data_IF_507353614787
#
_entry.id   IF_507353614787
#
_cell.length_a   1.000
_cell.length_b   1.000
_cell.length_c   1.000
_cell.angle_alpha   90.00
_cell.angle_beta   90.00
_cell.angle_gamma   90.00
#
_symmetry.space_group_name_H-M   'P 1'
#
loop_
_entity.id
_entity.type
_entity.pdbx_description
1 polymer ?
#
# COMPACT_ATOMS: atom_id res chain seq x y z
N UNK A 1 4.29 8.92 -2.06
CA UNK A 1 3.72 8.14 -2.95
C UNK A 1 2.10 8.29 -2.76
N UNK A 2 1.75 8.50 -4.25
CA UNK A 2 -0.12 9.04 -4.47
C UNK A 2 -0.80 7.76 -4.79
N UNK A 3 -1.80 7.33 -3.62
CA UNK A 3 -2.65 5.99 -4.12
C UNK A 3 -3.99 6.42 -3.67
N UNK A 4 -4.55 5.86 -4.66
CA UNK A 4 -6.34 6.13 -4.48
C UNK A 4 -6.97 4.25 -5.01
N UNK A 5 -8.49 4.52 -4.56
CA UNK A 5 -8.90 3.07 -5.19
C UNK A 5 -9.66 3.46 -5.87
N UNK A 6 -9.29 2.40 -6.98
CA UNK A 6 -9.97 2.44 -8.56
C UNK A 6 -11.21 1.57 -7.97
N UNK A 7 -12.66 1.73 -8.00
CA UNK A 7 -13.56 0.74 -8.03
C UNK A 7 -13.43 0.21 -6.31
N UNK A 8 -13.82 -0.71 -6.22
CA UNK A 8 -14.51 -1.55 -4.83
C UNK A 8 -13.45 -2.30 -4.92
N UNK A 9 -12.46 -2.71 -5.61
CA UNK A 9 -11.42 -3.80 -5.14
C UNK A 9 -10.12 -3.66 -6.40
N UNK A 10 -9.65 -2.55 -6.52
CA UNK A 10 -8.39 -1.93 -7.10
C UNK A 10 -8.26 -0.82 -6.22
N UNK A 11 -6.64 -1.19 -6.16
CA UNK A 11 -5.81 0.00 -5.70
C UNK A 11 -4.72 0.42 -7.49
N UNK A 12 -4.90 1.61 -7.31
CA UNK A 12 -3.77 2.16 -8.12
C UNK A 12 -3.00 2.91 -7.22
N UNK A 13 -1.89 3.31 -7.49
CA UNK A 13 -0.64 3.70 -6.88
C UNK A 13 0.17 4.30 -7.86
N UNK A 14 1.09 5.36 -7.73
CA UNK A 14 2.26 6.07 -8.86
C UNK A 14 3.75 5.38 -7.44
N UNK A 15 3.96 4.49 -7.75
CA UNK A 15 4.97 4.70 -7.73
C UNK A 15 6.15 5.49 -6.99
N UNK A 16 6.68 5.27 -5.51
CA UNK A 16 7.89 6.88 -4.90
C UNK A 16 8.65 6.57 -6.37
N UNK A 17 9.03 7.76 -6.61
CA UNK A 17 10.21 8.39 -7.48
C UNK A 17 11.57 8.26 -6.64
N UNK A 18 11.54 8.90 -5.11
CA UNK A 18 12.34 9.66 -4.43
C UNK A 18 12.18 8.65 -3.21
N UNK A 19 13.47 8.80 -2.73
CA UNK A 19 13.12 7.40 -1.10
C UNK A 19 13.04 8.72 -0.22
N UNK A 20 13.25 8.41 1.07
CA UNK A 20 12.69 9.43 2.35
C UNK A 20 13.55 10.35 2.67
N UNK A 21 14.54 10.55 1.99
CA UNK A 21 15.64 11.48 2.26
C UNK A 21 15.59 12.41 1.22
N UNK A 22 14.45 12.27 -0.04
CA UNK A 22 14.34 12.94 -1.25
C UNK A 22 15.20 12.42 -2.53
N UNK A 23 15.91 11.61 -2.20
CA UNK A 23 17.22 11.18 -3.32
C UNK A 23 16.37 10.59 -4.53
N UNK A 24 16.92 10.60 -5.40
CA UNK A 24 16.41 9.15 -6.63
C UNK A 24 15.83 7.79 -6.23
N UNK A 25 15.15 7.16 -6.46
CA UNK A 25 15.39 5.64 -6.49
C UNK A 25 15.94 4.91 -7.55
N UNK A 26 17.14 4.24 -7.00
CA UNK A 26 16.92 3.14 -8.30
C UNK A 26 15.94 1.93 -8.89
N UNK A 27 14.98 1.34 -7.65
CA UNK A 27 14.27 0.44 -7.60
C UNK A 27 13.57 0.54 -6.58
N UNK A 28 11.88 -0.18 -6.82
CA UNK A 28 11.22 -0.91 -4.94
C UNK A 28 11.71 -2.35 -5.70
N UNK A 29 11.41 -2.38 -4.37
CA UNK A 29 11.55 -3.99 -4.56
C UNK A 29 10.49 -4.94 -3.97
N UNK A 30 9.42 -4.50 -3.03
CA UNK A 30 8.40 -4.72 -2.50
C UNK A 30 7.57 -3.73 -2.40
N UNK A 31 6.07 -4.19 -2.67
CA UNK A 31 5.31 -3.13 -2.34
C UNK A 31 3.74 -3.77 -1.43
N UNK A 32 3.51 -3.36 -0.48
CA UNK A 32 2.81 -4.15 0.74
C UNK A 32 1.38 -3.44 0.75
N UNK A 33 0.88 -3.84 0.68
CA UNK A 33 -1.12 -3.68 1.52
C UNK A 33 -1.36 -3.90 2.72
N UNK A 34 -0.92 -2.98 3.53
CA UNK A 34 -1.56 -3.44 5.19
C UNK A 34 -2.84 -2.86 5.63
N UNK A 35 -3.18 -3.70 6.68
CA UNK A 35 -4.78 -3.88 6.63
C UNK A 35 -4.77 -3.78 8.13
N UNK A 36 -5.90 -2.93 9.10
CA UNK A 36 -6.09 -2.78 10.19
C UNK A 36 -7.62 -2.87 10.24
N UNK A 37 -8.20 -3.71 10.81
CA UNK A 37 -9.65 -3.48 11.17
C UNK A 37 -10.42 -2.41 11.74
N UNK A 38 -11.64 -1.83 11.04
CA UNK A 38 -12.45 -0.86 11.72
C UNK A 38 -12.44 -0.96 12.96
N UNK A 39 -12.07 0.50 13.77
CA UNK A 39 -12.35 0.92 14.93
C UNK A 39 -13.12 2.30 14.83
N UNK A 40 -13.32 2.50 16.49
CA UNK A 40 -13.94 3.73 16.78
C UNK A 40 -13.78 5.20 15.85
N UNK A 41 -12.37 4.93 15.41
CA UNK A 41 -11.87 6.51 14.99
C UNK A 41 -10.90 6.29 13.75
N UNK A 42 -10.98 6.87 12.85
CA UNK A 42 -9.78 6.87 11.46
C UNK A 42 -8.63 6.90 12.55
N UNK A 43 -7.62 5.65 11.49
CA UNK A 43 -6.37 5.49 12.24
C UNK A 43 -5.78 6.56 11.51
N UNK A 44 -4.36 7.02 11.57
CA UNK A 44 -3.32 7.63 11.35
C UNK A 44 -2.98 6.21 9.97
N UNK A 45 -1.15 7.27 9.31
CA UNK A 45 -1.03 5.88 8.19
C UNK A 45 0.28 5.39 8.96
N UNK A 46 0.44 5.84 9.89
CA UNK A 46 1.59 5.04 11.14
C UNK A 46 1.09 4.13 12.22
N UNK A 47 -0.82 4.54 12.26
CA UNK A 47 -0.85 3.56 13.03
C UNK A 47 -1.24 1.99 12.35
N UNK A 48 -1.54 2.54 11.34
CA UNK A 48 -1.45 1.16 10.32
C UNK A 48 -0.69 0.12 9.93
N UNK A 49 0.48 1.06 9.69
CA UNK A 49 1.79 0.80 8.92
C UNK A 49 2.42 -0.20 10.85
N UNK A 50 2.39 0.18 12.01
CA UNK A 50 2.52 -0.17 13.36
C UNK A 50 1.75 -1.67 14.00
N UNK A 51 0.49 -1.99 13.22
CA UNK A 51 0.02 -2.46 13.83
C UNK A 51 -1.02 -3.20 12.89
N UNK A 52 -1.11 -2.85 11.77
CA UNK A 52 -1.50 -3.53 10.59
C UNK A 52 -1.12 -4.56 9.80
N UNK A 53 -1.71 -5.77 9.52
CA UNK A 53 -1.38 -7.20 9.05
C UNK A 53 -0.62 -6.77 7.32
N UNK A 54 -0.14 -7.40 7.25
CA UNK A 54 0.46 -7.41 5.66
C UNK A 54 -0.40 -8.37 4.52
N UNK A 55 -1.56 -8.09 4.35
CA UNK A 55 -2.81 -8.46 3.35
C UNK A 55 -2.26 -8.97 1.98
N UNK A 56 -1.42 -8.05 1.73
CA UNK A 56 -1.25 -8.55 -0.01
C UNK A 56 0.58 -7.65 0.02
N UNK A 57 1.46 -8.66 -0.76
CA UNK A 57 2.61 -8.53 -1.18
C UNK A 57 2.90 -8.71 -2.55
N UNK A 58 3.43 -7.77 -3.09
CA UNK A 58 3.74 -7.95 -4.51
C UNK A 58 5.22 -7.86 -4.40
N UNK A 59 6.28 -8.11 -5.37
CA UNK A 59 8.14 -8.38 -5.48
C UNK A 59 8.36 -8.02 -6.50
N UNK A 60 9.35 -8.06 -7.01
CA UNK A 60 9.95 -7.97 -8.23
C UNK A 60 10.10 -9.56 -8.69
N UNK A 61 10.21 -9.86 -10.18
CA UNK A 61 9.99 -8.83 -11.27
C UNK A 61 9.69 -8.38 -11.53
N UNK A 62 7.70 -8.53 -11.06
CA UNK A 62 6.78 -7.92 -11.45
C UNK A 62 5.95 -6.62 -11.08
N UNK A 63 7.03 -5.61 -10.96
CA UNK A 63 7.16 -4.34 -10.14
C UNK A 63 7.35 -3.37 -11.39
N UNK A 64 7.10 -2.05 -11.45
CA UNK A 64 6.92 -1.34 -12.57
C UNK A 64 8.49 -0.42 -11.88
N UNK A 65 8.43 0.34 -12.82
CA UNK A 65 9.74 1.17 -12.20
C UNK A 65 9.45 2.61 -11.29
N UNK A 66 9.99 3.10 -10.25
CA UNK A 66 10.13 4.13 -9.76
C UNK A 66 9.07 5.32 -10.56
N UNK A 67 8.23 5.83 -10.07
CA UNK A 67 7.19 6.81 -11.07
C UNK A 67 6.15 6.44 -11.31
N UNK A 68 6.15 5.01 -11.82
CA UNK A 68 5.50 4.23 -12.83
C UNK A 68 3.78 3.87 -11.95
N UNK A 69 2.96 4.13 -12.71
CA UNK A 69 1.92 3.44 -12.46
C UNK A 69 1.91 1.76 -11.66
N UNK A 70 0.89 1.55 -10.94
CA UNK A 70 1.24 -0.19 -10.88
C UNK A 70 -0.82 -0.01 -10.56
N UNK A 71 -1.03 -0.92 -10.98
CA UNK A 71 -2.54 -1.24 -10.23
C UNK A 71 -2.65 -2.71 -9.38
N UNK A 72 -3.43 -2.61 -8.07
CA UNK A 72 -3.38 -3.96 -7.32
C UNK A 72 -4.69 -4.76 -7.71
N UNK A 73 -5.01 -5.61 -7.73
CA UNK A 73 -6.25 -6.24 -7.30
C UNK A 73 -6.41 -6.55 -5.58
N UNK A 74 -7.02 -6.37 -5.31
CA UNK A 74 -7.46 -6.49 -4.07
C UNK A 74 -8.68 -7.80 -3.27
N UNK A 75 -8.77 -8.11 -4.79
CA UNK A 75 -9.79 -9.35 -4.58
C UNK A 75 -9.78 -10.61 -3.76
N UNK A 76 -8.52 -10.88 -3.80
CA UNK A 76 -7.57 -12.06 -2.92
C UNK A 76 -7.73 -11.35 -1.42
N UNK A 77 -8.28 -10.68 -0.75
CA UNK A 77 -8.50 -10.13 0.19
C UNK A 77 -9.51 -10.01 1.29
N UNK A 78 -9.39 -11.15 1.62
CA UNK A 78 -10.25 -11.96 2.44
C UNK A 78 -10.17 -11.26 4.09
N UNK A 79 -11.25 -10.03 3.95
CA UNK A 79 -10.85 -9.19 5.06
C UNK A 79 -12.16 -8.48 5.21
N UNK A 80 -12.85 -8.30 6.40
CA UNK A 80 -14.07 -7.75 6.78
C UNK A 80 -13.53 -5.77 6.79
N UNK A 81 -14.08 -5.27 6.59
CA UNK A 81 -14.59 -3.60 6.24
C UNK A 81 -13.19 -3.53 7.32
N UNK A 82 -12.79 -2.19 7.05
CA UNK A 82 -11.25 -1.76 7.58
C UNK A 82 -10.86 -0.95 7.09
N UNK A 83 -9.34 -0.62 7.28
CA UNK A 83 -8.84 0.57 6.80
C UNK A 83 -7.15 -0.21 6.18
N UNK A 84 -6.88 0.87 4.85
CA UNK A 84 -5.72 0.36 4.47
C UNK A 84 -4.59 1.21 4.69
N UNK A 85 -3.45 0.57 4.33
CA UNK A 85 -2.39 1.54 3.57
C UNK A 85 -1.28 0.62 2.87
N UNK A 86 -0.90 1.56 1.46
CA UNK A 86 0.30 0.57 0.83
C UNK A 86 1.15 1.58 1.07
N UNK A 87 2.44 0.67 1.27
CA UNK A 87 4.01 0.72 1.76
C UNK A 87 4.61 0.26 0.65
N UNK A 88 5.47 1.02 -0.20
CA UNK A 88 7.07 0.83 -1.23
C UNK A 88 7.55 0.49 -0.14
N UNK A 89 8.57 -0.61 -0.44
CA UNK A 89 10.29 -1.28 0.21
C UNK A 89 11.12 -1.29 -0.96
N UNK A 90 12.02 -0.13 -0.54
CA UNK A 90 13.11 0.01 -1.61
C UNK A 90 13.83 -1.02 -1.33
N UNK A 91 14.97 -1.06 -2.75
CA UNK A 91 16.71 -1.84 -2.14
C UNK A 91 16.76 -2.08 -1.02
N UNK A 92 17.21 -3.19 0.14
CA UNK A 92 18.08 -3.07 1.38
C UNK A 92 16.88 -3.18 2.10
N UNK A 93 15.67 -3.83 1.78
CA UNK A 93 14.34 -3.74 2.53
C UNK A 93 14.10 -2.90 3.56
N UNK A 94 14.19 -1.51 3.15
CA UNK A 94 13.73 -0.57 3.82
C UNK A 94 11.96 0.26 3.48
N UNK A 95 11.29 0.45 4.72
CA UNK A 95 10.05 0.74 4.26
C UNK A 95 10.28 2.13 3.69
N UNK A 96 9.57 2.54 2.86
CA UNK A 96 9.26 4.30 2.71
C UNK A 96 8.27 4.55 3.74
N UNK A 97 7.71 6.38 3.06
CA UNK A 97 6.59 6.59 3.61
C UNK A 97 4.99 5.51 3.35
N UNK A 98 4.16 4.75 4.51
CA UNK A 98 3.08 4.86 4.02
C UNK A 98 2.21 5.74 3.41
N UNK A 99 1.12 5.13 2.37
CA UNK A 99 0.24 6.17 1.56
C UNK A 99 -0.65 6.79 2.82
N UNK A 100 -1.97 7.36 2.42
CA UNK A 100 -2.83 7.63 3.13
C UNK A 100 -3.52 6.59 3.30
N UNK A 101 -4.19 6.59 4.30
CA UNK A 101 -5.26 5.78 4.73
C UNK A 101 -6.38 5.49 4.28
N UNK A 102 -6.58 4.42 3.44
CA UNK A 102 -8.28 4.30 2.37
C UNK A 102 -8.29 3.09 3.50
N UNK A 103 -10.48 3.52 3.02
CA UNK A 103 -11.30 2.58 3.71
C UNK A 103 -11.01 1.36 3.12
N UNK A 104 -11.24 0.00 3.07
CA UNK A 104 -11.54 -1.24 2.93
C UNK A 104 -12.95 -1.34 3.23
N UNK A 105 -13.95 -1.41 2.37
CA UNK A 105 -15.11 -2.23 2.34
C UNK A 105 -15.31 -3.24 1.48
N UNK A 106 -15.11 -4.41 2.64
CA UNK A 106 -15.48 -5.57 2.54
C UNK A 106 -16.53 -5.75 1.14
N UNK A 107 -16.16 -6.28 -0.21
CA UNK A 107 -17.36 -6.20 -1.19
C UNK A 107 -17.71 -7.18 -1.84
N UNK A 108 -17.53 -8.26 -0.95
CA UNK A 108 -18.17 -9.16 -0.95
C UNK A 108 -19.68 -9.48 0.00
N UNK A 109 -19.62 -8.33 0.41
CA UNK A 109 -21.11 -8.27 1.54
C UNK A 109 -22.35 -7.26 0.37
#
# INVERSE_FOLDING_TARGET
MEVRLEGLRQVRLILPSTDVKGGPLVGVEVVRVLYLPLGLTKPTPEDVFSRGEVVLERRRPDLPGPGSALLMDLKSLQRPQGWIVVVAVRVGNVPGRPSDVLPWMDPAL
#
